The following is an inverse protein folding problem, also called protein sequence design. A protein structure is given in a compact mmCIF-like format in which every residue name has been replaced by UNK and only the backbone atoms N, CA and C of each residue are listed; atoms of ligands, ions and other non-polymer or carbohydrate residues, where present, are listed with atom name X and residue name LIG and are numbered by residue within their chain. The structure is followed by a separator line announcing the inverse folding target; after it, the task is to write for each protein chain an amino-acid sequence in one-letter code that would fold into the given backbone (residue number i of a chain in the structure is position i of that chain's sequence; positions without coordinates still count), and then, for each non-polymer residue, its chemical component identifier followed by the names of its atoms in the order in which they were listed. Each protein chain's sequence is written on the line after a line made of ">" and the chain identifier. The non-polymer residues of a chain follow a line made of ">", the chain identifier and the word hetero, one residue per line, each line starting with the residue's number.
data_IF_787659536277
#
_entry.id   IF_787659536277
#
_cell.length_a   1.000
_cell.length_b   1.000
_cell.length_c   1.000
_cell.angle_alpha   90.00
_cell.angle_beta   90.00
_cell.angle_gamma   90.00
#
_symmetry.space_group_name_H-M   'P 1'
#
loop_
_entity.id
_entity.type
_entity.pdbx_description
1 polymer ?
#
# COMPACT_ATOMS: atom_id res chain seq x y z
N UNK A 1 -1.06 -18.10 -8.48
CA UNK A 1 -1.47 -19.09 -8.66
C UNK A 1 -3.17 -18.23 -8.08
N UNK A 2 -4.50 -19.06 -8.51
CA UNK A 2 -5.43 -18.24 -8.03
C UNK A 2 -6.02 -17.96 -6.93
N UNK A 3 -5.29 -18.30 -5.73
CA UNK A 3 -5.42 -17.93 -3.99
C UNK A 3 -4.65 -16.79 -3.76
N UNK A 4 -4.21 -16.31 -4.41
CA UNK A 4 -2.58 -15.06 -4.41
C UNK A 4 -2.06 -15.12 -3.11
N UNK A 5 -1.86 -16.66 -2.63
CA UNK A 5 -0.73 -16.68 -1.70
C UNK A 5 0.33 -17.28 -2.37
N UNK A 6 0.48 -17.59 -3.26
CA UNK A 6 1.81 -17.55 -3.99
C UNK A 6 3.20 -17.35 -3.66
N UNK A 7 4.38 -17.62 -3.22
CA UNK A 7 5.71 -16.51 -3.34
C UNK A 7 5.62 -16.35 -4.52
N UNK A 8 5.95 -14.59 -4.24
CA UNK A 8 6.56 -13.83 -5.36
C UNK A 8 7.82 -13.02 -4.89
N UNK A 9 8.67 -13.33 -5.98
CA UNK A 9 10.58 -12.23 -5.34
C UNK A 9 9.93 -11.21 -5.20
N UNK A 10 8.88 -10.34 -6.11
CA UNK A 10 8.73 -9.00 -6.05
C UNK A 10 8.25 -8.52 -4.85
N UNK A 11 7.93 -9.19 -4.07
CA UNK A 11 7.35 -8.92 -2.81
C UNK A 11 8.01 -9.44 -1.34
N UNK A 12 9.21 -10.02 -1.96
CA UNK A 12 10.34 -10.31 -0.86
C UNK A 12 9.88 -11.49 -0.27
N UNK A 13 8.83 -12.03 -0.74
CA UNK A 13 8.81 -13.73 -0.32
C UNK A 13 9.41 -14.42 -0.86
N UNK A 14 9.98 -14.84 -1.80
CA UNK A 14 11.21 -15.27 -1.94
C UNK A 14 12.79 -14.41 -2.10
N UNK A 15 13.02 -14.75 -1.26
CA UNK A 15 14.24 -14.19 -0.62
C UNK A 15 15.43 -14.97 0.13
N UNK A 16 17.04 -15.07 -0.04
CA UNK A 16 17.79 -15.70 0.32
C UNK A 16 18.16 -15.66 1.87
N UNK A 17 17.55 -14.48 2.94
CA UNK A 17 17.07 -13.89 4.11
C UNK A 17 15.68 -14.65 4.61
N UNK A 18 15.57 -15.61 4.89
CA UNK A 18 14.15 -16.02 5.19
C UNK A 18 13.83 -15.89 6.40
N UNK A 19 14.57 -15.49 7.44
CA UNK A 19 14.32 -14.74 9.30
C UNK A 19 13.74 -13.57 9.10
N UNK A 20 14.55 -13.02 8.22
CA UNK A 20 13.82 -11.44 8.17
C UNK A 20 12.40 -11.16 7.22
N UNK A 21 12.43 -12.24 6.17
CA UNK A 21 11.01 -12.39 5.87
C UNK A 21 9.94 -12.80 6.37
N UNK A 22 10.21 -13.56 7.31
CA UNK A 22 9.13 -14.18 8.50
C UNK A 22 9.17 -12.95 9.34
N UNK A 23 10.18 -12.52 9.82
CA UNK A 23 9.62 -11.50 10.78
C UNK A 23 8.55 -10.16 10.29
N UNK A 24 9.07 -9.88 8.95
CA UNK A 24 8.12 -9.03 8.25
C UNK A 24 7.02 -9.44 8.03
N UNK A 25 6.63 -10.70 7.59
CA UNK A 25 5.24 -10.76 7.23
C UNK A 25 4.32 -11.18 8.64
N UNK A 26 5.07 -11.82 9.92
CA UNK A 26 4.37 -11.75 11.26
C UNK A 26 4.12 -10.31 11.66
N UNK A 27 4.80 -9.54 11.09
CA UNK A 27 4.41 -7.86 11.92
C UNK A 27 3.44 -7.33 10.53
N UNK A 28 2.77 -8.40 9.91
CA UNK A 28 1.81 -7.48 9.41
C UNK A 28 1.86 -6.83 7.95
N UNK A 29 2.95 -7.43 7.61
CA UNK A 29 3.45 -6.25 6.19
C UNK A 29 2.08 -6.59 5.42
N UNK A 30 1.56 -5.60 4.49
CA UNK A 30 0.41 -5.46 3.90
C UNK A 30 1.21 -5.48 2.46
N UNK A 31 0.94 -5.69 1.41
CA UNK A 31 1.42 -5.89 -0.16
C UNK A 31 0.07 -5.63 -1.39
N UNK A 32 0.62 -4.37 -2.09
CA UNK A 32 -0.19 -4.04 -3.09
C UNK A 32 0.28 -4.42 -3.83
N UNK A 33 -0.24 -4.70 -4.93
CA UNK A 33 -0.23 -4.79 -6.70
C UNK A 33 -0.71 -3.29 -7.11
N UNK A 34 -0.24 -3.17 -8.43
CA UNK A 34 -0.89 -2.38 -9.23
C UNK A 34 -1.76 -3.11 -10.54
N UNK A 35 -3.09 -2.75 -10.64
CA UNK A 35 -4.08 -3.60 -11.34
C UNK A 35 -3.37 -3.44 -12.88
N UNK A 36 -4.27 -3.84 -13.73
CA UNK A 36 -3.85 -3.63 -15.79
C UNK A 36 -4.31 -1.50 -15.75
N UNK A 37 -5.26 -1.11 -15.19
CA UNK A 37 -5.14 0.25 -14.99
C UNK A 37 -4.45 1.38 -14.55
N UNK A 38 -3.82 0.67 -13.84
CA UNK A 38 -2.82 1.83 -13.05
C UNK A 38 -3.00 1.91 -11.64
N UNK A 39 -4.11 1.56 -11.07
CA UNK A 39 -4.58 1.94 -9.99
C UNK A 39 -3.71 0.65 -9.21
N UNK A 40 -3.66 1.30 -7.44
CA UNK A 40 -3.02 0.76 -6.55
C UNK A 40 -4.99 0.33 -5.29
N UNK A 41 -4.30 -0.64 -5.48
CA UNK A 41 -5.43 -1.16 -4.30
C UNK A 41 -4.76 -1.94 -3.28
N UNK A 42 -4.90 -1.48 -1.85
CA UNK A 42 -4.19 -1.72 -0.49
C UNK A 42 -4.73 -1.58 0.56
N UNK A 43 -5.25 -2.22 1.33
CA UNK A 43 -6.12 -2.06 3.09
C UNK A 43 -5.03 -1.20 3.77
N UNK A 44 -4.99 -0.09 4.23
CA UNK A 44 -4.40 0.41 5.38
C UNK A 44 -4.84 0.06 7.10
N UNK A 45 -5.99 -0.93 7.09
CA UNK A 45 -5.98 -1.41 8.28
C UNK A 45 -7.66 -1.94 8.45
N UNK A 46 -8.30 -2.00 9.86
CA UNK A 46 -9.64 -2.17 10.02
C UNK A 46 -10.02 -0.97 10.45
N UNK A 47 -11.51 -1.20 11.17
CA UNK A 47 -12.17 0.10 10.90
C UNK A 47 -12.03 0.11 12.44
N UNK A 48 -11.51 -1.43 13.23
CA UNK A 48 -11.21 -0.81 14.94
C UNK A 48 -10.09 -0.26 15.38
N UNK A 49 -9.33 0.14 14.10
CA UNK A 49 -8.03 0.60 14.65
C UNK A 49 -7.73 2.16 15.10
N UNK A 50 -7.31 2.77 15.66
CA UNK A 50 -7.00 3.99 16.02
C UNK A 50 -7.02 5.03 15.01
N UNK A 51 -7.50 6.03 14.71
CA UNK A 51 -7.69 6.79 13.61
C UNK A 51 -5.94 7.22 13.53
N UNK A 52 -5.13 7.72 14.55
CA UNK A 52 -4.06 7.79 14.47
C UNK A 52 -3.27 7.05 13.22
N UNK A 53 -3.52 5.96 14.21
CA UNK A 53 -2.90 4.35 13.40
C UNK A 53 -3.22 4.12 12.12
N UNK A 54 -4.32 4.75 11.76
CA UNK A 54 -4.62 4.68 10.20
C UNK A 54 -4.25 5.50 9.53
N UNK A 55 -3.95 6.96 10.21
CA UNK A 55 -2.98 7.99 9.56
C UNK A 55 -1.70 7.64 9.12
N UNK A 56 -1.14 6.94 10.58
CA UNK A 56 0.27 6.55 9.88
C UNK A 56 0.18 5.72 8.94
N UNK A 57 -0.28 4.77 8.98
CA UNK A 57 -0.42 3.50 7.85
C UNK A 57 -0.60 3.95 6.11
N UNK A 58 -1.29 5.32 6.34
CA UNK A 58 -1.35 6.07 5.38
C UNK A 58 -0.75 6.75 4.52
N UNK A 59 0.23 7.72 5.66
CA UNK A 59 1.63 8.45 5.24
C UNK A 59 2.82 7.06 5.09
N UNK A 60 2.52 5.93 5.67
CA UNK A 60 3.61 5.28 5.23
C UNK A 60 3.51 4.81 3.53
N UNK A 61 2.57 4.71 3.40
CA UNK A 61 2.28 3.71 1.76
C UNK A 61 2.59 4.99 1.05
N UNK A 62 2.02 6.31 1.00
CA UNK A 62 2.44 7.14 0.14
C UNK A 62 3.63 7.68 0.30
N UNK A 63 4.99 7.11 1.61
CA UNK A 63 6.33 7.54 1.10
C UNK A 63 6.64 6.44 0.20
N UNK A 64 6.30 5.22 0.77
CA UNK A 64 6.53 3.58 0.12
C UNK A 64 6.55 3.85 -1.86
N UNK A 65 4.88 4.59 -1.71
CA UNK A 65 4.62 5.08 -3.12
C UNK A 65 5.70 5.97 -3.89
N UNK A 66 5.63 6.81 -3.50
CA UNK A 66 6.89 8.06 -3.59
C UNK A 66 8.13 7.39 -3.89
N UNK A 67 8.86 6.45 -2.84
CA UNK A 67 10.33 6.22 -4.08
C UNK A 67 10.14 5.38 -4.44
N UNK A 68 8.79 4.45 -4.82
CA UNK A 68 8.55 3.62 -6.16
C UNK A 68 8.43 4.15 -7.61
N UNK A 69 8.64 5.73 -7.11
CA UNK A 69 8.60 6.40 -8.57
C UNK A 69 9.31 5.97 -9.54
N UNK A 70 9.06 5.77 -11.06
CA UNK A 70 9.96 5.00 -11.86
C UNK A 70 10.25 6.37 -11.98
N UNK A 71 11.67 6.11 -12.56
CA UNK A 71 12.49 7.50 -13.15
C UNK A 71 11.85 8.59 -14.79
N UNK A 72 10.79 7.19 -15.39
CA UNK A 72 10.08 7.76 -16.32
C UNK A 72 9.16 7.80 -16.83
N UNK A 73 8.82 8.09 -15.37
CA UNK A 73 7.15 8.92 -14.85
C UNK A 73 6.91 10.47 -14.88
N UNK A 74 6.76 10.81 -16.27
CA UNK A 74 6.63 12.56 -16.01
C UNK A 74 5.42 12.72 -15.40
N UNK A 75 5.31 14.07 -14.96
CA UNK A 75 4.00 14.89 -14.15
C UNK A 75 4.01 14.35 -13.14
N UNK A 76 2.53 14.34 -12.89
CA UNK A 76 2.15 14.05 -11.15
C UNK A 76 1.84 12.45 -11.11
N UNK A 77 2.33 11.67 -10.48
CA UNK A 77 2.65 10.39 -9.79
C UNK A 77 1.42 9.98 -9.40
N UNK A 78 0.91 10.36 -8.13
CA UNK A 78 -0.27 10.29 -7.65
C UNK A 78 -1.25 10.90 -7.87
N UNK A 79 -2.22 10.98 -8.68
CA UNK A 79 -3.49 11.76 -9.25
C UNK A 79 -4.54 11.60 -8.41
N UNK A 80 -5.34 10.62 -7.75
CA UNK A 80 -6.48 10.88 -6.62
C UNK A 80 -5.90 9.53 -5.92
N UNK A 81 -6.79 10.12 -4.31
CA UNK A 81 -6.52 9.17 -3.93
C UNK A 81 -8.46 9.03 -2.59
N UNK A 82 -8.94 8.28 -2.34
CA UNK A 82 -9.81 7.76 -1.91
C UNK A 82 -10.13 6.51 -1.01
N UNK A 83 -10.42 6.75 -0.03
CA UNK A 83 -10.50 6.09 1.64
C UNK A 83 -11.71 5.10 1.27
N UNK A 84 -11.82 3.87 1.18
CA UNK A 84 -13.08 3.33 1.34
C UNK A 84 -13.41 2.46 2.42
N UNK A 85 -14.70 2.24 3.29
CA UNK A 85 -14.88 1.07 3.63
C UNK A 85 -14.94 -0.18 3.24
N UNK A 86 -15.07 -1.39 3.43
CA UNK A 86 -15.47 -2.29 2.71
C UNK A 86 -16.74 -2.58 2.29
N UNK A 87 -18.10 -1.70 2.94
CA UNK A 87 -19.45 -1.79 2.37
C UNK A 87 -19.57 -0.42 2.42
N UNK A 88 -18.87 0.62 2.43
CA UNK A 88 -19.35 2.08 2.37
C UNK A 88 -19.35 3.02 1.15
N UNK A 89 -19.52 4.31 0.95
CA UNK A 89 -19.15 5.44 0.41
C UNK A 89 -17.66 5.60 -0.05
N UNK A 90 -16.94 5.93 -0.74
CA UNK A 90 -15.62 6.21 -0.73
C UNK A 90 -15.61 7.92 -0.92
N UNK A 91 -14.63 8.51 0.43
CA UNK A 91 -14.45 9.76 0.25
C UNK A 91 -13.32 9.99 -0.54
N UNK A 92 -13.29 10.99 -0.94
CA UNK A 92 -11.93 11.67 -1.71
C UNK A 92 -10.94 11.86 -0.78
N UNK A 93 -9.89 12.04 -0.49
CA UNK A 93 -8.77 12.98 -0.06
C UNK A 93 -7.73 13.80 -0.35
N UNK A 94 -7.81 14.97 -0.16
CA UNK A 94 -6.59 15.71 -0.58
C UNK A 94 -5.04 14.75 -0.61
N UNK A 95 -4.56 15.06 -1.56
CA UNK A 95 -3.04 14.49 -1.11
C UNK A 95 -2.14 15.46 -0.99
N UNK A 96 -2.71 16.52 -0.86
CA UNK A 96 -1.62 18.14 -0.63
C UNK A 96 -1.92 18.23 0.52
N UNK A 97 -2.66 17.87 1.64
CA UNK A 97 -2.64 17.87 3.21
C UNK A 97 -2.14 16.78 4.28
N UNK A 98 -1.48 15.77 2.79
CA UNK A 98 -0.50 14.74 3.26
C UNK A 98 0.99 15.26 3.38
N UNK A 99 1.19 15.94 2.43
CA UNK A 99 2.58 16.49 2.68
C UNK A 99 2.76 17.37 3.69
N UNK A 100 2.96 17.60 4.86
CA UNK A 100 3.20 18.01 5.96
C UNK A 100 4.61 17.65 6.41
#
# INVERSE_FOLDING_TARGET
>A
GPRGLMPNPKVGTVTPDVAAAVKNAKAGQVQYRTDKGGIIHCSIGRASFAPEALKQNLEALIDALNKAKPASSKGVYLRKLSLSSTMGPGVRVDIASLNA
#
